data_IF_630012783374
#
_entry.id   IF_630012783374
#
_cell.length_a   1.000
_cell.length_b   1.000
_cell.length_c   1.000
_cell.angle_alpha   90.00
_cell.angle_beta   90.00
_cell.angle_gamma   90.00
#
_symmetry.space_group_name_H-M   'P 1'
#
loop_
_entity.id
_entity.type
_entity.pdbx_description
1 polymer ?
#
# COMPACT_ATOMS: atom_id res chain seq x y z
N UNK A 1 -15.91 16.82 -24.15
CA UNK A 1 -14.37 15.37 -24.38
C UNK A 1 -14.21 15.47 -23.01
N UNK A 2 -14.04 14.11 -22.64
CA UNK A 2 -13.52 13.55 -21.29
C UNK A 2 -12.33 13.67 -21.98
N UNK A 3 -10.94 14.53 -20.64
CA UNK A 3 -9.83 14.81 -20.47
C UNK A 3 -9.37 13.74 -19.80
N UNK A 4 -8.73 12.75 -20.53
CA UNK A 4 -8.28 11.32 -20.18
C UNK A 4 -6.81 11.37 -19.49
N UNK A 5 -5.98 12.48 -20.04
CA UNK A 5 -4.66 13.12 -18.98
C UNK A 5 -5.14 13.35 -17.89
N UNK A 6 -6.10 14.06 -17.29
CA UNK A 6 -6.73 14.13 -16.10
C UNK A 6 -7.23 13.12 -14.77
N UNK A 7 -7.90 12.44 -15.98
CA UNK A 7 -8.29 10.97 -14.95
C UNK A 7 -7.35 9.85 -14.85
N UNK A 8 -6.16 10.56 -15.51
CA UNK A 8 -4.92 9.36 -15.56
C UNK A 8 -3.77 9.85 -14.29
N UNK A 9 -3.90 11.25 -14.57
CA UNK A 9 -3.47 11.89 -13.35
C UNK A 9 -3.93 12.62 -11.78
N UNK A 10 -5.49 11.98 -11.84
CA UNK A 10 -6.09 12.10 -10.72
C UNK A 10 -5.98 10.25 -10.06
N UNK A 11 -5.54 9.36 -10.95
CA UNK A 11 -5.68 7.88 -10.26
C UNK A 11 -4.18 8.18 -9.95
N UNK A 12 -3.13 8.49 -10.79
CA UNK A 12 -1.63 8.46 -10.14
C UNK A 12 -1.20 9.18 -8.93
N UNK A 13 -2.37 10.38 -8.53
CA UNK A 13 -2.01 11.04 -7.48
C UNK A 13 -2.74 9.75 -6.05
N UNK A 14 -4.03 9.80 -6.38
CA UNK A 14 -5.03 8.94 -5.43
C UNK A 14 -4.21 7.16 -4.76
N UNK A 15 -3.57 6.91 -6.35
CA UNK A 15 -3.39 5.51 -6.00
C UNK A 15 -2.69 4.99 -4.51
N UNK A 16 -2.59 3.98 -3.81
CA UNK A 16 -1.84 3.58 -2.48
C UNK A 16 -0.76 2.72 -3.53
N UNK A 17 0.58 3.14 -2.92
CA UNK A 17 1.62 2.36 -3.12
C UNK A 17 1.12 0.85 -3.06
N UNK A 18 0.47 0.25 -2.02
CA UNK A 18 0.46 -1.43 -1.89
C UNK A 18 -1.30 -1.49 -2.61
N UNK A 19 -1.41 -2.62 -3.40
CA UNK A 19 -2.22 -2.91 -3.74
C UNK A 19 -2.53 -4.33 -2.76
N UNK A 20 -4.30 -3.78 -3.21
CA UNK A 20 -5.15 -5.06 -2.26
C UNK A 20 -5.31 -6.38 -3.16
N UNK A 21 -6.15 -7.19 -2.21
CA UNK A 21 -6.17 -8.51 -3.04
C UNK A 21 -7.15 -8.73 -4.67
N UNK A 22 -8.38 -7.89 -4.43
CA UNK A 22 -8.72 -7.21 -5.75
C UNK A 22 -8.00 -6.44 -6.89
N UNK A 23 -7.22 -5.69 -6.33
CA UNK A 23 -6.43 -5.47 -7.79
C UNK A 23 -4.95 -5.82 -7.90
N UNK A 24 -4.39 -7.17 -7.10
CA UNK A 24 -3.47 -8.20 -7.85
C UNK A 24 -4.63 -9.64 -8.59
N UNK A 25 -5.58 -9.57 -8.26
CA UNK A 25 -6.50 -10.89 -8.76
C UNK A 25 -7.39 -10.08 -10.16
N UNK A 26 -7.02 -8.66 -10.48
CA UNK A 26 -7.31 -8.04 -11.41
C UNK A 26 -6.11 -7.85 -12.41
N UNK A 27 -5.25 -7.88 -11.96
CA UNK A 27 -4.21 -7.80 -12.94
C UNK A 27 -4.18 -9.11 -13.69
N UNK A 28 -4.17 -10.11 -12.81
CA UNK A 28 -3.84 -11.63 -13.13
C UNK A 28 -4.64 -11.62 -14.13
N UNK A 29 -5.97 -11.41 -14.06
CA UNK A 29 -7.41 -11.46 -14.92
C UNK A 29 -7.40 -10.58 -16.18
N UNK A 30 -6.43 -9.66 -16.17
CA UNK A 30 -6.41 -8.39 -17.54
C UNK A 30 -5.61 -9.54 -18.10
N UNK A 31 -4.44 -9.69 -17.20
CA UNK A 31 -3.43 -10.22 -18.22
C UNK A 31 -3.45 -11.62 -18.64
N UNK A 32 -4.33 -12.23 -18.43
CA UNK A 32 -4.94 -13.36 -18.51
C UNK A 32 -5.72 -13.43 -20.32
N UNK A 33 -6.24 -12.08 -20.01
CA UNK A 33 -7.89 -11.40 -20.99
C UNK A 33 -6.93 -11.22 -22.46
N UNK A 34 -6.32 -10.43 -22.05
CA UNK A 34 -5.14 -10.36 -23.05
C UNK A 34 -4.15 -10.81 -23.69
N UNK A 35 -3.86 -11.76 -23.23
CA UNK A 35 -2.89 -13.48 -23.79
C UNK A 35 -3.76 -13.88 -24.67
N UNK A 36 -5.47 -14.41 -23.87
CA UNK A 36 -6.18 -14.96 -24.58
C UNK A 36 -6.99 -14.31 -25.70
N UNK A 37 -7.08 -12.66 -26.07
CA UNK A 37 -7.05 -11.87 -27.26
C UNK A 37 -6.18 -12.18 -27.99
N UNK A 38 -4.66 -12.92 -28.02
CA UNK A 38 -3.79 -12.92 -28.70
C UNK A 38 -2.71 -11.31 -29.02
N UNK A 39 -3.18 -10.66 -27.98
CA UNK A 39 -1.80 -9.54 -27.43
C UNK A 39 -0.56 -9.58 -27.23
N UNK A 40 -0.13 -9.44 -28.21
CA UNK A 40 1.61 -9.57 -27.90
C UNK A 40 2.27 -8.67 -26.46
N UNK A 41 3.02 -8.82 -25.92
CA UNK A 41 3.54 -8.10 -24.98
C UNK A 41 2.30 -7.70 -23.73
N UNK A 42 1.82 -8.14 -23.73
CA UNK A 42 0.67 -7.69 -22.50
C UNK A 42 1.59 -7.71 -21.33
N UNK A 43 2.49 -8.10 -20.76
CA UNK A 43 3.03 -7.58 -19.67
C UNK A 43 4.07 -6.50 -19.98
N UNK A 44 4.28 -5.95 -20.73
CA UNK A 44 4.60 -4.30 -21.04
C UNK A 44 3.73 -3.04 -20.66
N UNK A 45 2.42 -4.21 -21.76
CA UNK A 45 1.28 -2.76 -22.09
C UNK A 45 0.69 -3.21 -20.24
N UNK A 46 0.77 -3.66 -19.34
CA UNK A 46 0.33 -3.56 -18.22
C UNK A 46 1.48 -2.88 -17.28
N UNK A 47 2.52 -3.33 -17.40
CA UNK A 47 3.71 -2.74 -16.62
C UNK A 47 3.98 -1.20 -16.98
N UNK A 48 3.31 -0.80 -18.32
CA UNK A 48 3.65 0.47 -18.54
C UNK A 48 2.45 1.41 -17.27
N UNK A 49 1.23 1.00 -17.01
CA UNK A 49 0.13 1.64 -16.80
C UNK A 49 0.51 1.61 -15.12
N UNK A 50 0.74 0.52 -14.60
CA UNK A 50 0.89 0.16 -13.36
C UNK A 50 2.39 -0.22 -12.65
N UNK A 51 3.07 -0.24 -13.49
CA UNK A 51 4.36 -0.49 -12.86
C UNK A 51 4.99 -1.83 -13.41
N UNK A 52 6.21 -1.85 -13.54
CA UNK A 52 6.73 -3.40 -14.11
C UNK A 52 7.20 -4.04 -12.97
N UNK A 53 7.58 -3.74 -12.01
CA UNK A 53 7.92 -4.45 -10.45
C UNK A 53 6.70 -4.67 -10.01
N UNK A 54 5.82 -4.53 -9.59
CA UNK A 54 4.41 -5.19 -9.27
C UNK A 54 3.90 -5.97 -9.99
N UNK A 55 3.78 -5.84 -11.27
CA UNK A 55 3.39 -6.48 -12.10
C UNK A 55 4.22 -8.13 -11.88
N UNK A 56 5.81 -8.00 -12.36
CA UNK A 56 6.66 -9.39 -12.21
C UNK A 56 6.21 -10.04 -10.48
N UNK A 57 6.32 -9.25 -9.72
CA UNK A 57 6.17 -10.02 -8.51
C UNK A 57 5.00 -10.58 -8.28
N UNK A 58 3.61 -9.79 -8.49
CA UNK A 58 2.19 -10.70 -8.58
C UNK A 58 2.24 -11.69 -9.37
N UNK A 59 2.94 -11.97 -10.84
CA UNK A 59 2.91 -13.13 -11.47
C UNK A 59 3.93 -14.24 -11.49
N UNK A 60 5.09 -13.74 -10.56
CA UNK A 60 5.65 -14.66 -9.72
C UNK A 60 4.89 -15.50 -8.71
N UNK A 61 4.46 -14.87 -7.83
CA UNK A 61 3.80 -15.36 -6.76
C UNK A 61 2.63 -16.54 -7.02
N UNK A 62 1.83 -16.06 -8.00
CA UNK A 62 1.33 -16.79 -8.76
C UNK A 62 1.60 -18.02 -9.21
N UNK A 63 2.72 -17.99 -10.23
CA UNK A 63 3.11 -19.35 -10.61
C UNK A 63 3.98 -19.75 -9.76
N UNK A 64 4.56 -19.51 -8.57
CA UNK A 64 4.76 -20.58 -7.63
C UNK A 64 3.80 -20.72 -6.65
N UNK A 65 2.99 -20.17 -5.87
CA UNK A 65 1.86 -20.60 -5.12
C UNK A 65 0.48 -20.82 -5.33
N UNK A 66 -0.40 -20.59 -6.27
CA UNK A 66 -1.11 -20.59 -7.00
C UNK A 66 -2.27 -19.82 -5.98
N UNK A 67 -1.53 -18.74 -5.21
CA UNK A 67 -2.53 -18.14 -4.51
C UNK A 67 -1.99 -16.52 -4.22
N UNK A 68 -2.61 -15.75 -3.91
CA UNK A 68 -2.55 -14.52 -3.62
C UNK A 68 -2.50 -13.91 -2.38
N UNK A 69 -0.85 -14.00 -1.74
CA UNK A 69 -1.29 -13.84 -0.62
C UNK A 69 -0.48 -11.88 -0.79
N UNK A 70 -1.31 -11.12 0.51
CA UNK A 70 -0.55 -9.45 0.53
C UNK A 70 -0.11 -9.71 1.95
N UNK A 71 0.83 -8.89 2.01
CA UNK A 71 1.50 -8.79 2.66
C UNK A 71 0.20 -7.09 3.83
N UNK A 72 0.00 -7.73 4.81
CA UNK A 72 -1.15 -6.83 5.38
C UNK A 72 -0.87 -5.12 5.55
N UNK A 73 -1.05 -4.20 5.68
CA UNK A 73 -0.56 -3.22 5.44
C UNK A 73 -0.04 -2.47 6.95
N UNK A 74 1.07 -2.44 6.72
CA UNK A 74 1.57 -1.75 8.27
C UNK A 74 0.66 -1.41 9.44
N UNK A 75 -0.06 -2.02 10.32
CA UNK A 75 -0.78 -1.06 11.16
C UNK A 75 0.08 -1.36 12.27
N UNK A 76 0.07 -0.09 12.74
CA UNK A 76 0.86 0.13 14.10
C UNK A 76 -0.44 -0.16 14.98
N UNK A 77 -0.22 -1.71 15.70
CA UNK A 77 -1.11 -2.52 16.26
C UNK A 77 -0.34 -2.26 17.63
N UNK A 78 0.87 -1.68 17.61
CA UNK A 78 1.16 -1.94 18.80
C UNK A 78 0.88 -0.87 20.08
N UNK A 79 -0.03 -1.62 20.63
CA UNK A 79 -0.32 -1.07 22.04
C UNK A 79 0.43 -1.30 23.00
N UNK A 80 1.70 -0.14 22.74
CA UNK A 80 2.54 -0.35 23.46
C UNK A 80 1.76 0.77 25.01
N UNK A 81 1.83 0.30 26.34
CA UNK A 81 1.73 0.90 27.50
C UNK A 81 2.42 2.26 27.22
N UNK A 82 2.05 3.51 27.23
CA UNK A 82 2.61 4.45 27.18
C UNK A 82 3.15 4.67 28.52
N UNK A 83 4.80 4.41 28.68
CA UNK A 83 5.19 4.74 29.60
C UNK A 83 5.33 5.87 29.83
N UNK A 84 5.02 6.69 30.73
CA UNK A 84 5.41 8.44 31.41
C UNK A 84 6.98 7.92 31.58
N UNK A 85 7.89 8.74 30.68
CA UNK A 85 9.34 8.76 31.44
C UNK A 85 9.48 9.30 32.48
N UNK A 86 10.28 8.11 33.59
CA UNK A 86 11.09 8.54 34.61
C UNK A 86 12.22 9.54 34.67
N UNK A 87 11.97 10.56 33.91
CA UNK A 87 13.11 11.60 34.06
C UNK A 87 12.38 12.61 34.98
N UNK A 88 14.08 13.09 35.47
CA UNK A 88 13.51 13.78 36.46
C UNK A 88 13.11 15.60 36.16
N UNK A 89 13.07 15.82 34.84
CA UNK A 89 12.47 17.04 34.49
C UNK A 89 10.86 16.80 34.46
N UNK A 90 10.42 15.68 33.55
CA UNK A 90 8.99 15.70 33.87
C UNK A 90 8.00 14.76 35.53
N UNK A 91 9.14 14.61 36.22
CA UNK A 91 8.88 15.20 37.54
C UNK A 91 8.84 16.30 38.36
N UNK A 92 9.62 16.78 37.78
CA UNK A 92 9.92 18.46 38.01
C UNK A 92 8.35 19.37 37.49
N UNK A 93 8.42 19.08 36.04
CA UNK A 93 6.94 19.65 35.39
C UNK A 93 5.77 19.48 36.24
N UNK A 94 5.79 18.16 36.94
CA UNK A 94 4.19 17.77 37.50
C UNK A 94 4.39 18.27 38.62
N UNK A 95 5.53 18.50 39.42
CA UNK A 95 5.39 18.89 40.89
C UNK A 95 5.24 20.52 40.90
N UNK A 96 5.57 20.87 40.11
CA UNK A 96 5.40 22.46 39.57
C UNK A 96 3.99 22.64 39.35
N UNK A 97 3.60 22.29 38.14
CA UNK A 97 1.78 22.43 38.36
C UNK A 97 1.29 22.19 39.08
N UNK A 98 1.47 21.26 40.14
CA UNK A 98 0.57 20.60 41.67
C UNK A 98 0.77 21.31 42.70
N UNK A 99 1.93 22.34 42.58
CA UNK A 99 2.00 23.82 43.58
C UNK A 99 1.55 24.51 43.08
N UNK A 100 0.92 25.16 41.40
CA UNK A 100 0.46 25.96 41.09
C UNK A 100 -0.73 25.63 41.56
N UNK A 101 -1.58 24.40 41.34
CA UNK A 101 -2.71 24.43 41.60
C UNK A 101 -3.45 24.23 43.28
N UNK A 102 -2.56 24.64 43.92
CA UNK A 102 -3.01 24.59 45.53
C UNK A 102 -3.00 26.31 45.77
#
# INVERSE_FOLDING_TARGET
MVDYDNVISFVRMQRPRALTTEERLDILYIHACYRKQGVKAVAQLIADILGVVLLLYVWQQYNTTNTIIIAAPPSNRKSQESRVPDTKLVLQLIQNFLREQR
#
